data_IF_766150820172
#
_entry.id   IF_766150820172
#
_cell.length_a   1.000
_cell.length_b   1.000
_cell.length_c   1.000
_cell.angle_alpha   90.00
_cell.angle_beta   90.00
_cell.angle_gamma   90.00
#
_symmetry.space_group_name_H-M   'P 1'
#
loop_
_entity.id
_entity.type
_entity.pdbx_description
1 polymer ?
#
# COMPACT_ATOMS: atom_id res chain seq x y z
N UNK A 1 5.81 6.41 -12.54
CA UNK A 1 6.33 7.42 -11.91
C UNK A 1 5.31 8.33 -11.94
N UNK A 2 4.12 8.70 -12.48
CA UNK A 2 2.92 9.64 -12.30
C UNK A 2 2.35 9.80 -11.07
N UNK A 3 2.52 8.28 -10.45
CA UNK A 3 1.53 7.90 -9.57
C UNK A 3 2.46 8.26 -8.00
N UNK A 4 3.99 7.81 -8.37
CA UNK A 4 4.79 8.71 -7.39
C UNK A 4 4.65 10.43 -7.06
N UNK A 5 4.78 10.81 -8.25
CA UNK A 5 4.85 12.25 -8.63
C UNK A 5 3.82 13.19 -7.60
N UNK A 6 2.17 12.40 -7.97
CA UNK A 6 1.37 13.28 -7.64
C UNK A 6 1.26 13.22 -6.17
N UNK A 7 2.16 11.94 -5.32
CA UNK A 7 1.76 12.17 -3.98
C UNK A 7 2.89 12.76 -3.34
N UNK A 8 4.40 12.92 -3.92
CA UNK A 8 5.46 13.09 -3.67
C UNK A 8 6.29 15.06 -3.81
N UNK A 9 5.65 15.06 -4.58
CA UNK A 9 6.00 16.06 -5.56
C UNK A 9 5.96 17.76 -4.87
N UNK A 10 7.19 18.09 -4.03
CA UNK A 10 6.08 19.30 -3.10
C UNK A 10 5.55 20.70 -3.93
N UNK A 11 5.82 21.11 -5.12
CA UNK A 11 5.19 21.90 -6.23
C UNK A 11 3.46 21.51 -6.44
N UNK A 12 2.80 22.22 -6.22
CA UNK A 12 1.05 21.54 -6.36
C UNK A 12 0.87 21.23 -8.14
N UNK A 13 1.50 22.10 -8.54
CA UNK A 13 1.10 21.89 -10.20
C UNK A 13 1.82 20.66 -10.77
N UNK A 14 2.65 19.83 -10.11
CA UNK A 14 3.12 18.48 -11.12
C UNK A 14 2.38 17.48 -10.09
N UNK A 15 2.07 18.12 -8.93
CA UNK A 15 0.58 16.77 -7.95
C UNK A 15 -0.27 16.84 -9.35
N UNK A 16 -1.00 17.76 -9.60
CA UNK A 16 -2.26 17.85 -10.38
C UNK A 16 -2.22 17.76 -12.00
N UNK A 17 -0.71 18.04 -12.22
CA UNK A 17 -0.44 17.19 -13.37
C UNK A 17 -0.05 16.02 -13.39
N UNK A 18 -0.02 15.52 -12.56
CA UNK A 18 0.75 13.41 -12.39
C UNK A 18 -0.88 12.88 -11.97
N UNK A 19 -1.50 13.76 -10.96
CA UNK A 19 -3.09 12.98 -10.92
C UNK A 19 -3.86 12.86 -11.99
N UNK A 20 -3.93 13.90 -12.95
CA UNK A 20 -4.62 14.11 -14.80
C UNK A 20 -4.33 12.49 -15.50
N UNK A 21 -2.95 12.57 -15.25
CA UNK A 21 -1.98 11.43 -16.07
C UNK A 21 -2.65 9.77 -15.52
N UNK A 22 -2.76 10.42 -14.10
CA UNK A 22 -2.96 8.59 -13.26
C UNK A 22 -4.34 8.14 -13.92
N UNK A 23 -5.10 9.58 -13.71
CA UNK A 23 -6.58 8.99 -14.01
C UNK A 23 -7.10 8.90 -15.69
N UNK A 24 -6.05 9.19 -16.01
CA UNK A 24 -6.16 8.72 -17.87
C UNK A 24 -5.48 7.16 -18.08
N UNK A 25 -4.43 7.57 -17.71
CA UNK A 25 -3.68 5.67 -17.49
C UNK A 25 -4.56 5.08 -16.95
N UNK A 26 -5.23 5.37 -16.04
CA UNK A 26 -6.32 3.98 -15.28
C UNK A 26 -7.62 4.03 -16.13
N UNK A 27 -8.14 4.87 -17.15
CA UNK A 27 -9.38 4.52 -18.03
C UNK A 27 -8.55 3.32 -19.34
N UNK A 28 -7.66 4.08 -19.30
CA UNK A 28 -6.91 3.02 -20.63
C UNK A 28 -6.97 1.41 -20.30
N UNK A 29 -6.39 1.31 -18.82
CA UNK A 29 -5.71 0.29 -18.31
C UNK A 29 -7.15 -0.52 -18.07
N UNK A 30 -8.56 -0.06 -17.77
CA UNK A 30 -9.72 -0.44 -17.70
C UNK A 30 -10.38 -0.70 -19.04
N UNK A 31 -9.84 0.04 -20.12
CA UNK A 31 -10.32 -0.24 -21.98
C UNK A 31 -9.60 -1.40 -22.06
N UNK A 32 -8.37 -1.89 -21.65
CA UNK A 32 -7.53 -2.79 -22.03
C UNK A 32 -8.22 -4.00 -21.33
N UNK A 33 -8.31 -3.88 -20.18
CA UNK A 33 -8.52 -4.91 -18.89
C UNK A 33 -10.17 -5.87 -19.47
N UNK A 34 -11.21 -4.87 -20.34
CA UNK A 34 -12.19 -5.43 -20.98
C UNK A 34 -12.64 -5.54 -22.26
N UNK A 35 -10.87 -5.42 -23.42
CA UNK A 35 -10.73 -6.03 -24.44
C UNK A 35 -11.48 -7.31 -24.49
N UNK A 36 -12.59 -7.39 -25.06
CA UNK A 36 -13.02 -8.85 -25.20
C UNK A 36 -12.24 -9.75 -26.29
N UNK A 37 -12.27 -9.34 -27.44
CA UNK A 37 -11.35 -9.59 -28.71
C UNK A 37 -9.38 -10.38 -28.26
N UNK A 38 -8.82 -9.15 -27.40
CA UNK A 38 -7.83 -9.73 -26.60
C UNK A 38 -7.99 -11.08 -25.72
N UNK A 39 -8.86 -10.62 -24.69
CA UNK A 39 -8.91 -12.03 -24.33
C UNK A 39 -9.35 -13.31 -24.68
N UNK A 40 -10.29 -13.27 -26.00
CA UNK A 40 -10.01 -14.34 -26.18
C UNK A 40 -9.07 -14.95 -27.22
N UNK A 41 -7.49 -14.17 -27.89
CA UNK A 41 -7.18 -14.68 -28.27
C UNK A 41 -6.00 -15.07 -27.64
N UNK A 42 -5.91 -14.41 -26.11
CA UNK A 42 -5.05 -15.03 -25.37
C UNK A 42 -5.75 -16.45 -24.83
N UNK A 43 -6.87 -16.53 -24.32
CA UNK A 43 -7.27 -17.90 -23.91
C UNK A 43 -7.55 -19.06 -25.24
N UNK A 44 -7.77 -18.63 -26.24
CA UNK A 44 -7.36 -19.43 -27.45
C UNK A 44 -5.84 -20.13 -27.19
N UNK A 45 -4.98 -18.89 -27.48
CA UNK A 45 -3.64 -19.33 -27.45
C UNK A 45 -3.10 -20.24 -25.94
N UNK A 46 -3.79 -19.89 -25.13
CA UNK A 46 -3.37 -20.57 -23.69
C UNK A 46 -4.12 -22.39 -23.94
N UNK A 47 -4.67 -22.15 -24.37
CA UNK A 47 -6.01 -23.59 -24.74
C UNK A 47 -5.60 -24.49 -25.79
N UNK A 48 -4.85 -23.96 -27.10
CA UNK A 48 -4.48 -24.58 -28.13
C UNK A 48 -3.34 -24.50 -28.48
N UNK A 49 -2.65 -23.83 -28.17
CA UNK A 49 -0.90 -23.00 -28.27
C UNK A 49 -1.14 -22.03 -29.42
N UNK A 50 -0.07 -21.32 -29.62
CA UNK A 50 0.39 -20.32 -30.01
C UNK A 50 1.17 -20.42 -31.25
N UNK A 51 1.18 -19.63 -32.36
CA UNK A 51 2.20 -19.94 -33.58
C UNK A 51 3.61 -19.94 -32.81
N UNK A 52 4.25 -19.18 -31.77
CA UNK A 52 4.92 -19.48 -30.71
C UNK A 52 5.30 -20.31 -30.14
N UNK A 53 5.80 -21.12 -29.26
CA UNK A 53 5.85 -21.91 -28.46
C UNK A 53 5.71 -21.31 -27.10
N UNK A 54 4.98 -21.30 -26.14
CA UNK A 54 4.65 -20.98 -25.30
C UNK A 54 5.49 -21.47 -24.16
N UNK A 55 6.61 -20.78 -23.27
CA UNK A 55 6.98 -21.41 -22.39
C UNK A 55 7.05 -21.09 -21.26
N UNK A 56 7.23 -22.07 -19.93
CA UNK A 56 6.64 -21.59 -18.68
C UNK A 56 6.84 -20.04 -17.85
N UNK A 57 7.28 -19.36 -18.35
CA UNK A 57 7.12 -17.70 -17.93
C UNK A 57 6.08 -17.19 -18.70
N UNK A 58 5.69 -17.83 -20.05
CA UNK A 58 4.57 -16.86 -20.86
C UNK A 58 3.29 -18.00 -20.74
N UNK A 59 3.32 -18.86 -20.01
CA UNK A 59 1.93 -19.54 -19.52
C UNK A 59 1.54 -18.59 -18.34
N UNK A 60 2.40 -18.49 -17.57
CA UNK A 60 1.94 -17.79 -16.05
C UNK A 60 1.72 -16.06 -16.22
N UNK A 61 2.54 -15.57 -17.17
CA UNK A 61 1.76 -14.40 -17.66
C UNK A 61 0.47 -14.46 -18.11
N UNK A 62 0.34 -15.37 -19.49
CA UNK A 62 -1.05 -15.32 -19.60
C UNK A 62 -2.06 -15.85 -18.90
N UNK A 63 -1.57 -16.87 -17.81
CA UNK A 63 -2.60 -17.07 -16.88
C UNK A 63 -3.15 -15.79 -15.77
N UNK A 64 -2.16 -14.86 -15.70
CA UNK A 64 -2.39 -13.29 -15.10
C UNK A 64 -2.85 -13.03 -15.76
N UNK A 65 -2.96 -12.42 -16.70
CA UNK A 65 -3.82 -11.44 -17.74
C UNK A 65 -4.72 -11.81 -17.84
N UNK A 66 -5.18 -13.72 -18.00
CA UNK A 66 -6.89 -14.11 -18.33
C UNK A 66 -7.22 -13.80 -16.84
N UNK A 67 -6.72 -13.77 -15.48
CA UNK A 67 -7.13 -13.40 -14.07
C UNK A 67 -7.72 -11.63 -13.92
N UNK A 68 -6.61 -11.05 -14.55
CA UNK A 68 -7.03 -9.59 -14.53
C UNK A 68 -8.14 -9.13 -15.67
N UNK A 69 -8.34 -9.62 -16.77
CA UNK A 69 -9.45 -10.02 -17.43
C UNK A 69 -10.75 -10.27 -16.44
N UNK A 70 -11.06 -11.34 -15.92
CA UNK A 70 -11.90 -12.10 -15.51
C UNK A 70 -12.27 -11.35 -14.11
N UNK A 71 -11.60 -10.61 -14.14
CA UNK A 71 -11.40 -9.91 -12.53
C UNK A 71 -12.57 -8.40 -13.09
N UNK A 72 -12.08 -8.01 -14.15
CA UNK A 72 -12.54 -7.41 -14.63
C UNK A 72 -13.88 -7.38 -15.51
N UNK A 73 -14.41 -8.09 -15.40
CA UNK A 73 -15.78 -9.00 -15.91
C UNK A 73 -15.66 -8.76 -17.48
N UNK A 74 -14.97 -8.61 -18.06
CA UNK A 74 -14.50 -9.11 -19.65
C UNK A 74 -15.56 -10.15 -20.26
N UNK A 75 -15.50 -11.16 -19.23
CA UNK A 75 -16.72 -12.42 -19.50
C UNK A 75 -18.14 -12.09 -19.35
N UNK A 76 -18.49 -10.97 -19.10
CA UNK A 76 -19.81 -10.84 -18.75
C UNK A 76 -20.97 -10.72 -19.94
N UNK A 77 -21.63 -10.86 -19.87
CA UNK A 77 -22.69 -10.16 -20.73
C UNK A 77 -23.25 -9.17 -20.40
N UNK A 78 -23.74 -8.17 -21.71
CA UNK A 78 -24.07 -6.46 -21.45
C UNK A 78 -24.99 -6.40 -20.09
N UNK A 79 -26.32 -6.90 -19.54
CA UNK A 79 -26.64 -6.76 -18.74
C UNK A 79 -26.04 -7.16 -17.36
N UNK A 80 -24.98 -7.97 -17.21
CA UNK A 80 -24.16 -7.96 -16.13
C UNK A 80 -23.06 -7.13 -15.64
N UNK A 81 -22.69 -6.66 -16.78
CA UNK A 81 -21.11 -5.32 -16.98
C UNK A 81 -22.01 -4.60 -16.17
N UNK A 82 -23.35 -3.54 -16.74
CA UNK A 82 -23.70 -2.36 -15.84
C UNK A 82 -24.24 -2.79 -14.69
N UNK A 83 -24.41 -3.99 -13.96
CA UNK A 83 -24.59 -4.23 -12.73
C UNK A 83 -22.60 -4.51 -11.99
N UNK A 84 -21.99 -4.88 -12.78
CA UNK A 84 -20.89 -4.96 -12.14
C UNK A 84 -19.73 -3.73 -11.88
N UNK A 85 -20.08 -2.81 -12.86
CA UNK A 85 -19.58 -1.59 -12.79
C UNK A 85 -20.11 -0.87 -11.85
N UNK A 86 -21.79 -0.79 -11.60
CA UNK A 86 -22.37 -0.05 -10.56
C UNK A 86 -22.17 -0.61 -8.82
N UNK A 87 -21.72 -1.92 -8.90
CA UNK A 87 -21.41 -2.59 -7.64
C UNK A 87 -20.12 -2.16 -7.22
N UNK A 88 -19.08 -2.00 -8.63
CA UNK A 88 -17.81 -1.78 -7.96
C UNK A 88 -17.58 -0.37 -8.22
N UNK A 89 -17.74 0.61 -8.34
CA UNK A 89 -18.10 2.20 -8.11
C UNK A 89 -18.75 1.98 -6.85
N UNK A 90 -19.64 1.39 -6.28
CA UNK A 90 -20.38 1.55 -5.16
C UNK A 90 -19.18 0.97 -3.94
N UNK A 91 -18.69 -0.18 -4.20
CA UNK A 91 -17.54 -0.73 -3.23
C UNK A 91 -15.85 0.55 -3.13
N UNK A 92 -15.80 1.07 -4.21
CA UNK A 92 -15.00 2.14 -4.10
C UNK A 92 -15.29 3.84 -3.59
N UNK A 93 -16.54 3.61 -3.56
CA UNK A 93 -17.05 4.83 -3.06
C UNK A 93 -17.03 4.83 -1.71
N UNK A 94 -18.20 3.49 -0.87
CA UNK A 94 -18.16 3.38 0.28
C UNK A 94 -17.21 3.26 0.82
N UNK A 95 -15.81 2.28 0.26
CA UNK A 95 -14.32 2.48 0.82
C UNK A 95 -13.96 3.14 1.17
N UNK A 96 -14.28 4.41 0.16
CA UNK A 96 -13.20 5.69 0.48
C UNK A 96 -13.72 6.54 1.88
N UNK A 97 -15.29 6.50 1.53
CA UNK A 97 -16.09 7.14 2.79
C UNK A 97 -15.65 6.54 3.89
N UNK A 98 -15.76 5.57 4.27
CA UNK A 98 -15.68 4.54 5.53
C UNK A 98 -14.23 5.13 6.10
N UNK A 99 -12.85 4.68 5.56
CA UNK A 99 -11.52 5.01 5.39
C UNK A 99 -11.60 6.23 5.89
N UNK A 100 -12.17 7.69 4.98
CA UNK A 100 -11.99 8.89 5.44
C UNK A 100 -12.26 9.24 6.82
N UNK A 101 -14.25 8.90 7.08
CA UNK A 101 -14.61 8.50 8.27
C UNK A 101 -13.61 8.02 9.35
N UNK A 102 -12.97 7.04 9.34
CA UNK A 102 -12.40 6.20 10.53
C UNK A 102 -11.09 7.10 10.68
N UNK A 103 -10.50 7.50 10.27
CA UNK A 103 -9.28 8.66 10.56
C UNK A 103 -10.14 10.42 10.87
N UNK A 104 -11.34 10.37 11.25
CA UNK A 104 -12.05 11.11 11.51
C UNK A 104 -11.69 11.86 12.96
N UNK A 105 -11.29 12.98 13.45
CA UNK A 105 -11.13 13.32 14.95
C UNK A 105 -12.49 12.86 15.84
N UNK A 106 -13.09 12.97 16.28
CA UNK A 106 -13.99 12.57 17.22
C UNK A 106 -14.16 14.16 18.30
N UNK A 107 -15.58 14.97 18.05
CA UNK A 107 -16.00 15.98 19.52
C UNK A 107 -16.49 15.68 20.17
N UNK A 108 -15.92 15.84 21.57
CA UNK A 108 -16.74 15.52 22.61
C UNK A 108 -17.18 16.97 23.73
N UNK A 109 -18.37 16.78 23.90
CA UNK A 109 -18.13 18.34 25.08
C UNK A 109 -17.43 18.64 26.64
N UNK A 110 -16.98 19.45 26.61
CA UNK A 110 -15.72 19.47 27.84
C UNK A 110 -16.48 18.84 28.86
N UNK A 111 -17.82 18.93 29.85
CA UNK A 111 -18.48 18.52 30.40
C UNK A 111 -19.07 16.74 30.32
N UNK A 112 -18.57 16.43 29.03
CA UNK A 112 -18.30 14.74 29.57
C UNK A 112 -16.72 13.81 29.44
N UNK A 113 -16.19 15.23 29.72
CA UNK A 113 -14.83 14.60 30.61
C UNK A 113 -14.21 15.43 31.40
N UNK A 114 -13.64 14.69 32.69
CA UNK A 114 -12.97 15.30 33.73
C UNK A 114 -11.89 16.30 33.39
N UNK A 115 -12.30 17.25 33.77
CA UNK A 115 -11.50 18.81 33.84
C UNK A 115 -9.45 18.29 34.00
N UNK A 116 -9.12 17.72 34.89
CA UNK A 116 -7.85 16.99 34.83
C UNK A 116 -7.35 16.97 33.59
N UNK A 117 -7.78 16.11 32.59
CA UNK A 117 -7.27 15.68 31.30
C UNK A 117 -7.82 16.25 30.09
N UNK A 118 -9.03 16.99 30.28
CA UNK A 118 -9.22 18.31 28.81
C UNK A 118 -7.97 19.01 28.21
N UNK A 119 -6.69 19.06 29.21
CA UNK A 119 -5.74 19.96 28.86
C UNK A 119 -4.60 19.33 28.15
N UNK A 120 -5.39 17.85 27.74
CA UNK A 120 -4.21 16.81 27.19
C UNK A 120 -4.39 16.74 25.51
N UNK A 121 -5.82 17.47 25.72
CA UNK A 121 -6.41 17.51 24.67
C UNK A 121 -6.78 18.72 23.65
N UNK A 122 -7.21 18.65 22.14
CA UNK A 122 -7.31 20.01 21.46
C UNK A 122 -8.40 20.40 22.13
N UNK A 123 -8.52 21.97 22.28
CA UNK A 123 -10.02 22.35 22.57
C UNK A 123 -10.52 23.45 21.48
N UNK A 124 -11.84 23.11 21.18
CA UNK A 124 -12.63 24.21 19.97
C UNK A 124 -13.63 24.32 20.94
N UNK A 125 -13.93 25.99 21.48
CA UNK A 125 -15.10 26.10 21.94
C UNK A 125 -15.29 25.45 22.94
N UNK A 126 -16.95 24.61 23.26
CA UNK A 126 -16.82 23.29 24.18
C UNK A 126 -16.69 22.22 24.27
N UNK A 127 -15.98 22.14 22.96
CA UNK A 127 -15.58 20.78 22.69
C UNK A 127 -14.28 20.51 23.07
N UNK A 128 -14.23 19.12 23.19
CA UNK A 128 -12.54 18.61 22.81
C UNK A 128 -12.72 17.66 21.52
N UNK A 129 -11.43 17.27 21.34
CA UNK A 129 -11.56 16.93 19.86
C UNK A 129 -10.50 16.19 20.07
N UNK A 130 -10.61 14.94 20.20
CA UNK A 130 -10.19 13.74 20.43
C UNK A 130 -9.36 12.87 18.74
N UNK A 131 -7.84 13.62 18.65
CA UNK A 131 -7.50 13.13 17.03
C UNK A 131 -7.03 11.99 17.16
N UNK A 132 -7.00 10.85 17.97
CA UNK A 132 -6.29 9.69 17.59
C UNK A 132 -6.21 8.99 19.63
N UNK A 133 -5.34 8.01 19.22
CA UNK A 133 -5.28 6.93 20.35
C UNK A 133 -4.57 7.10 21.64
N UNK A 134 -3.55 8.37 21.46
CA UNK A 134 -2.41 8.91 22.32
C UNK A 134 -1.70 7.69 23.29
N UNK A 135 -0.71 6.52 22.65
CA UNK A 135 -0.81 5.30 23.32
C UNK A 135 0.64 5.49 24.06
N UNK A 136 1.10 6.91 23.29
CA UNK A 136 2.28 6.47 24.29
C UNK A 136 1.91 8.03 25.00
N UNK A 137 1.15 8.66 25.27
CA UNK A 137 1.16 9.32 26.71
C UNK A 137 1.22 8.41 27.80
N UNK A 138 1.96 9.53 28.61
CA UNK A 138 2.34 9.33 29.97
C UNK A 138 1.18 8.77 31.14
N UNK A 139 0.08 9.59 31.16
CA UNK A 139 -1.24 9.63 31.62
C UNK A 139 -1.96 8.76 31.12
N UNK A 140 -2.33 7.39 32.40
CA UNK A 140 -3.52 6.50 31.62
C UNK A 140 -4.63 6.63 31.34
N UNK A 141 -5.27 8.03 32.08
CA UNK A 141 -6.26 8.10 31.96
C UNK A 141 -6.71 8.95 30.72
N UNK A 142 -5.83 9.78 30.39
CA UNK A 142 -5.50 10.08 28.84
C UNK A 142 -5.54 9.49 28.03
N UNK A 143 -5.16 8.05 27.74
CA UNK A 143 -5.09 6.82 26.30
C UNK A 143 -6.63 6.44 27.16
N UNK A 144 -6.61 5.47 28.42
CA UNK A 144 -7.99 5.16 28.23
C UNK A 144 -9.23 6.33 27.61
N UNK A 145 -9.75 7.45 28.16
CA UNK A 145 -10.07 8.34 27.46
C UNK A 145 -10.34 8.61 25.90
N UNK A 146 -8.99 8.91 25.24
CA UNK A 146 -8.48 8.72 24.28
C UNK A 146 -9.36 7.24 23.37
N UNK A 147 -8.55 6.23 23.89
CA UNK A 147 -9.39 5.00 23.34
C UNK A 147 -10.95 4.77 23.02
N UNK A 148 -11.55 5.10 24.43
CA UNK A 148 -13.22 4.92 24.56
C UNK A 148 -13.85 6.16 23.43
N UNK A 149 -13.40 7.57 23.64
CA UNK A 149 -14.05 8.02 22.53
C UNK A 149 -13.77 8.26 21.24
N UNK A 150 -12.30 7.54 20.72
CA UNK A 150 -11.37 7.56 19.22
C UNK A 150 -12.27 6.69 18.71
N UNK A 151 -12.45 5.45 19.09
CA UNK A 151 -12.80 3.91 18.77
C UNK A 151 -14.26 4.24 19.23
N UNK A 152 -15.60 5.26 19.70
CA UNK A 152 -16.55 4.57 19.68
C UNK A 152 -17.29 4.14 18.49
N UNK A 153 -18.03 3.62 18.83
CA UNK A 153 -19.00 3.39 16.99
C UNK A 153 -19.77 4.04 16.67
N UNK A 154 -19.94 4.78 15.42
CA UNK A 154 -20.53 5.60 14.48
C UNK A 154 -21.35 5.25 13.77
N UNK A 155 -22.51 5.21 13.96
CA UNK A 155 -23.63 4.41 13.35
C UNK A 155 -23.84 4.48 12.03
N UNK A 156 -22.98 5.87 11.44
CA UNK A 156 -23.24 6.45 9.58
C UNK A 156 -21.94 5.43 9.56
N UNK A 157 -20.96 5.48 9.95
CA UNK A 157 -19.86 4.57 9.65
C UNK A 157 -20.14 3.16 9.41
N UNK A 158 -20.83 2.67 10.34
CA UNK A 158 -21.82 0.93 10.35
C UNK A 158 -22.30 0.79 9.13
N UNK A 159 -23.04 2.09 8.50
CA UNK A 159 -23.90 1.86 7.52
C UNK A 159 -23.00 1.52 6.20
N UNK A 160 -22.02 2.49 6.18
CA UNK A 160 -21.55 2.57 5.05
C UNK A 160 -20.28 1.16 5.08
N UNK A 161 -19.94 0.54 5.73
CA UNK A 161 -19.71 -0.76 5.99
C UNK A 161 -20.27 -2.12 6.15
N UNK A 162 -21.34 -1.88 6.52
CA UNK A 162 -22.49 -3.03 5.87
C UNK A 162 -23.02 -2.72 4.14
N UNK A 163 -22.71 -1.75 3.85
CA UNK A 163 -23.45 -1.22 2.18
C UNK A 163 -22.12 -1.83 1.17
N UNK A 164 -20.87 -1.71 2.30
CA UNK A 164 -19.64 -1.61 1.18
C UNK A 164 -19.69 -3.94 1.58
N UNK A 165 -19.88 -4.35 2.42
CA UNK A 165 -20.12 -5.55 2.29
C UNK A 165 -20.95 -6.79 1.53
N UNK A 166 -22.02 -5.41 1.57
CA UNK A 166 -22.98 -6.38 0.84
C UNK A 166 -22.60 -5.96 -0.50
N UNK A 167 -22.18 -5.01 -1.40
CA UNK A 167 -22.08 -4.62 -2.41
C UNK A 167 -20.54 -5.50 -2.95
N UNK A 168 -19.54 -5.72 -2.39
CA UNK A 168 -18.69 -6.61 -2.28
C UNK A 168 -19.54 -7.88 -2.57
N UNK A 169 -20.48 -8.89 -1.32
CA UNK A 169 -20.79 -10.07 -1.64
C UNK A 169 -21.68 -10.14 -3.24
N UNK A 170 -22.13 -9.57 -3.42
CA UNK A 170 -22.83 -9.28 -4.74
C UNK A 170 -22.17 -9.45 -5.82
N UNK A 171 -20.68 -8.36 -5.64
CA UNK A 171 -19.89 -8.82 -7.14
C UNK A 171 -19.41 -10.05 -7.06
N UNK A 172 -18.79 -10.96 -5.90
CA UNK A 172 -18.51 -11.99 -5.82
C UNK A 172 -19.41 -12.90 -6.48
N UNK A 173 -20.32 -12.77 -6.16
CA UNK A 173 -21.26 -13.79 -6.68
C UNK A 173 -21.60 -13.83 -8.16
N UNK A 174 -21.61 -12.41 -8.41
CA UNK A 174 -21.63 -11.91 -10.00
C UNK A 174 -20.61 -12.59 -10.97
N UNK A 175 -19.83 -12.28 -10.46
CA UNK A 175 -18.36 -13.37 -11.13
C UNK A 175 -18.17 -14.50 -10.84
N UNK A 176 -18.83 -14.87 -10.07
CA UNK A 176 -19.20 -16.11 -9.81
C UNK A 176 -17.90 -16.94 -8.75
N UNK A 177 -17.43 -16.08 -8.02
CA UNK A 177 -16.86 -16.19 -6.63
C UNK A 177 -17.36 -16.71 -5.20
N UNK A 178 -17.20 -18.09 -4.40
CA UNK A 178 -18.06 -18.09 -3.49
C UNK A 178 -18.50 -16.83 -2.48
N UNK A 179 -17.02 -16.23 -2.44
CA UNK A 179 -17.10 -14.83 -1.30
C UNK A 179 -15.91 -14.25 -2.11
N UNK A 180 -16.04 -12.56 -2.13
CA UNK A 180 -15.17 -11.55 -1.74
C UNK A 180 -13.55 -12.00 -1.88
N UNK A 181 -13.92 -13.05 -0.49
CA UNK A 181 -12.17 -12.97 0.02
C UNK A 181 -11.75 -14.14 -0.98
N UNK A 182 -12.55 -15.03 -1.61
CA UNK A 182 -11.70 -15.86 -2.85
C UNK A 182 -11.42 -15.10 -4.31
N UNK A 183 -11.97 -14.05 -4.21
CA UNK A 183 -11.99 -13.15 -5.39
C UNK A 183 -10.74 -12.27 -5.09
N UNK A 184 -10.79 -11.74 -4.29
CA UNK A 184 -9.83 -10.81 -3.63
C UNK A 184 -8.46 -11.76 -3.54
N UNK A 185 -8.21 -12.92 -3.09
CA UNK A 185 -7.21 -13.92 -2.80
C UNK A 185 -6.86 -14.50 -3.95
N UNK A 186 -7.31 -14.54 -5.77
CA UNK A 186 -7.06 -15.04 -6.65
C UNK A 186 -5.58 -14.39 -6.74
N UNK A 187 -4.85 -15.14 -7.36
CA UNK A 187 -3.38 -14.67 -7.75
C UNK A 187 -2.41 -13.54 -6.62
N UNK A 188 -2.74 -13.72 -5.02
CA UNK A 188 -1.92 -13.78 -3.89
C UNK A 188 -1.31 -15.08 -3.57
N UNK A 189 -0.40 -14.99 -2.87
CA UNK A 189 0.87 -16.31 -2.40
C UNK A 189 -0.29 -16.83 -1.16
N UNK A 190 -1.21 -16.38 -0.94
CA UNK A 190 -2.42 -17.03 0.21
C UNK A 190 -2.71 -17.96 -0.86
N UNK A 191 -3.55 -18.04 -2.06
CA UNK A 191 -4.05 -18.54 -2.85
C UNK A 191 -5.57 -19.17 -2.72
N UNK A 192 -5.84 -19.23 -1.29
CA UNK A 192 -7.35 -19.79 -0.42
C UNK A 192 -7.31 -19.01 0.58
N UNK A 193 -8.57 -19.04 0.60
CA UNK A 193 -8.83 -17.80 2.06
C UNK A 193 -8.82 -19.31 3.14
N UNK A 194 -8.68 -20.72 2.95
CA UNK A 194 -8.20 -21.64 4.38
C UNK A 194 -6.63 -21.24 4.42
N UNK A 195 -6.24 -21.09 3.56
CA UNK A 195 -4.30 -21.01 3.86
C UNK A 195 -4.42 -18.94 4.83
N UNK A 196 -5.12 -19.02 3.98
CA UNK A 196 -5.37 -17.38 4.99
C UNK A 196 -5.64 -17.50 6.38
N UNK A 197 -6.60 -17.78 6.37
CA UNK A 197 -7.40 -18.66 7.95
C UNK A 197 -5.99 -19.18 8.83
N UNK A 198 -5.38 -20.09 8.30
CA UNK A 198 -4.37 -21.11 8.37
C UNK A 198 -3.40 -20.09 9.22
N UNK A 199 -2.78 -19.26 8.52
CA UNK A 199 -1.70 -18.51 8.84
C UNK A 199 -1.52 -17.61 9.94
N UNK A 200 -3.32 -16.76 9.50
CA UNK A 200 -3.24 -15.60 10.87
C UNK A 200 -3.62 -16.89 12.54
N UNK A 201 -4.41 -18.03 12.01
CA UNK A 201 -4.62 -19.04 13.14
C UNK A 201 -3.46 -19.72 14.10
N UNK A 202 -1.96 -19.71 13.02
CA UNK A 202 -0.40 -20.12 13.49
C UNK A 202 0.13 -19.20 13.75
N UNK A 203 -0.39 -17.43 13.10
CA UNK A 203 0.71 -16.69 13.86
C UNK A 203 -0.16 -16.31 15.46
N UNK A 204 -1.33 -16.38 15.43
CA UNK A 204 -2.64 -16.15 16.76
C UNK A 204 -1.53 -17.16 17.97
N UNK A 205 -1.74 -18.51 17.49
CA UNK A 205 -0.81 -19.77 18.32
C UNK A 205 0.38 -19.41 18.27
N UNK A 206 1.15 -18.61 17.64
CA UNK A 206 2.99 -18.86 17.70
C UNK A 206 2.73 -17.54 18.81
N UNK A 207 2.09 -16.74 19.05
CA UNK A 207 2.03 -15.27 20.00
C UNK A 207 1.86 -15.72 21.00
N UNK A 208 0.53 -16.45 21.03
CA UNK A 208 0.08 -17.27 22.63
C UNK A 208 0.59 -18.42 23.37
N UNK A 209 2.21 -18.31 23.95
CA UNK A 209 2.83 -19.23 24.34
C UNK A 209 2.15 -19.10 26.18
N UNK A 210 1.22 -20.21 26.77
CA UNK A 210 1.07 -19.93 28.15
C UNK A 210 0.23 -18.37 28.35
N UNK A 211 -0.71 -18.21 27.56
CA UNK A 211 -1.18 -16.93 27.66
C UNK A 211 0.04 -15.79 27.97
N UNK A 212 0.99 -15.40 27.50
CA UNK A 212 1.23 -14.48 27.45
C UNK A 212 2.23 -14.50 25.73
N UNK A 213 1.93 -13.12 24.99
CA UNK A 213 2.36 -12.66 23.94
C UNK A 213 3.97 -12.49 23.89
N UNK A 214 4.13 -13.73 23.01
CA UNK A 214 5.70 -13.94 22.74
C UNK A 214 5.83 -14.08 21.15
N UNK A 215 6.18 -12.90 20.48
CA UNK A 215 6.58 -13.08 18.86
C UNK A 215 7.54 -13.95 18.74
N UNK A 216 7.26 -15.13 18.10
CA UNK A 216 7.87 -16.27 17.17
C UNK A 216 7.48 -15.65 16.42
N UNK A 217 6.62 -15.49 15.52
CA UNK A 217 7.12 -14.69 13.81
C UNK A 217 8.21 -14.29 13.29
N UNK A 218 9.23 -13.87 14.44
CA UNK A 218 10.48 -13.31 14.09
C UNK A 218 11.51 -14.41 13.65
N UNK A 219 11.61 -15.50 14.11
CA UNK A 219 12.60 -16.46 13.34
C UNK A 219 12.53 -17.10 12.37
N UNK A 220 11.48 -17.24 11.56
CA UNK A 220 10.67 -17.27 10.16
C UNK A 220 11.00 -16.05 9.45
N UNK A 221 10.70 -15.14 9.69
CA UNK A 221 11.16 -13.98 8.70
C UNK A 221 12.43 -13.67 8.65
N UNK A 222 13.30 -13.99 9.79
CA UNK A 222 14.54 -13.55 10.01
C UNK A 222 15.25 -14.81 9.43
N UNK A 223 14.78 -15.97 9.30
CA UNK A 223 15.53 -16.76 8.39
C UNK A 223 15.66 -16.87 6.70
N UNK A 224 14.45 -16.37 6.25
CA UNK A 224 14.29 -15.67 4.68
C UNK A 224 14.99 -14.39 4.91
N UNK A 225 14.92 -13.49 5.66
CA UNK A 225 15.50 -12.63 5.97
C UNK A 225 17.12 -12.56 5.95
N UNK A 226 17.64 -13.87 6.86
CA UNK A 226 19.44 -13.58 6.95
C UNK A 226 19.77 -14.34 5.35
N UNK A 227 19.04 -14.83 4.72
CA UNK A 227 19.88 -15.30 3.29
C UNK A 227 19.48 -14.07 2.54
N UNK A 228 18.54 -13.46 2.90
CA UNK A 228 18.60 -11.95 1.82
C UNK A 228 19.74 -11.03 2.52
N UNK A 229 19.78 -10.83 3.34
CA UNK A 229 20.82 -10.64 4.28
C UNK A 229 22.39 -10.76 3.86
N UNK A 230 22.33 -12.40 3.49
CA UNK A 230 23.34 -12.72 3.21
C UNK A 230 23.81 -12.31 1.57
N UNK A 231 22.70 -11.76 0.84
CA UNK A 231 23.12 -11.77 -0.05
C UNK A 231 23.21 -10.12 -0.23
N UNK A 232 22.70 -9.46 0.82
CA UNK A 232 23.02 -7.85 0.90
C UNK A 232 24.47 -7.34 1.51
N UNK A 233 24.96 -8.02 1.87
CA UNK A 233 26.41 -8.88 2.15
C UNK A 233 27.37 -8.67 1.14
N UNK A 234 26.73 -9.23 0.26
CA UNK A 234 27.52 -8.86 -1.42
C UNK A 234 27.34 -7.69 -1.97
N UNK A 235 26.13 -7.32 -1.36
CA UNK A 235 26.03 -5.94 -2.26
C UNK A 235 26.42 -4.89 -1.82
N UNK A 236 27.17 -3.64 -2.15
CA UNK A 236 27.37 -2.50 -1.98
C UNK A 236 26.38 -1.06 -2.24
N UNK A 237 26.19 -0.62 -1.06
CA UNK A 237 25.27 0.65 -1.63
C UNK A 237 26.11 2.13 -1.71
N UNK A 238 25.98 2.46 -2.97
CA UNK A 238 27.55 3.79 -3.24
C UNK A 238 26.26 4.63 -3.62
N UNK A 239 26.64 5.97 -2.91
CA UNK A 239 25.95 7.47 -3.59
C UNK A 239 26.03 7.39 -4.55
N UNK A 240 25.22 8.04 -5.69
CA UNK A 240 25.80 8.14 -6.89
C UNK A 240 24.78 9.75 -6.75
N UNK A 241 25.47 10.71 -8.22
CA UNK A 241 25.81 11.87 -8.04
C UNK A 241 24.49 12.04 -8.75
N UNK A 242 23.58 13.07 -8.41
CA UNK A 242 22.35 13.69 -9.58
C UNK A 242 22.68 14.14 -10.44
N UNK A 243 21.92 14.03 -11.59
CA UNK A 243 21.71 15.48 -12.60
C UNK A 243 20.96 16.52 -12.51
N UNK A 244 20.80 17.47 -12.83
CA UNK A 244 20.16 18.52 -12.55
C UNK A 244 18.59 18.51 -13.11
N UNK A 245 17.78 18.62 -11.82
CA UNK A 245 16.32 18.55 -11.68
C UNK A 245 15.88 16.57 -12.41
N UNK A 246 16.85 15.85 -12.19
CA UNK A 246 16.47 14.08 -11.49
C UNK A 246 15.51 13.79 -10.32
N UNK A 247 15.45 15.13 -9.12
CA UNK A 247 15.19 14.38 -7.94
C UNK A 247 14.15 15.92 -8.04
N UNK A 248 12.56 15.05 -7.33
CA UNK A 248 11.53 16.21 -6.81
C UNK A 248 11.68 16.75 -5.37
N UNK A 249 12.82 17.01 -5.05
CA UNK A 249 13.71 17.24 -3.93
C UNK A 249 14.50 17.35 -3.07
N UNK A 250 15.19 18.61 -2.67
CA UNK A 250 16.81 18.62 -2.59
C UNK A 250 17.42 17.90 -1.26
N UNK A 251 16.57 17.05 -0.75
CA UNK A 251 16.91 15.77 0.40
C UNK A 251 16.67 14.51 -0.07
N UNK A 252 16.71 14.49 -1.26
CA UNK A 252 16.39 12.96 -1.81
C UNK A 252 17.94 12.61 -2.60
N UNK A 253 18.29 11.67 -1.63
CA UNK A 253 19.60 10.76 -2.58
C UNK A 253 19.55 9.94 -3.26
N UNK A 254 20.42 9.28 -3.82
CA UNK A 254 20.58 8.03 -5.56
C UNK A 254 21.30 7.35 -4.45
N UNK A 255 21.30 5.96 -4.59
CA UNK A 255 22.11 5.28 -4.27
C UNK A 255 21.97 3.94 -5.26
N UNK A 256 23.25 3.71 -5.98
CA UNK A 256 23.46 2.35 -6.74
C UNK A 256 23.36 1.28 -5.69
N UNK A 257 22.89 0.35 -6.10
CA UNK A 257 22.87 -1.51 -5.22
C UNK A 257 24.14 -1.91 -6.70
N UNK A 258 25.14 -2.42 -6.05
CA UNK A 258 26.17 -2.85 -6.85
C UNK A 258 26.73 -4.22 -6.23
N UNK A 259 26.59 -5.54 -7.02
CA UNK A 259 26.76 -6.83 -6.53
C UNK A 259 28.28 -6.70 -6.76
N UNK A 260 29.27 -7.47 -5.96
CA UNK A 260 30.66 -8.09 -5.92
C UNK A 260 31.20 -8.48 -7.54
N UNK A 261 29.87 -9.69 -8.25
CA UNK A 261 30.73 -10.20 -9.56
C UNK A 261 29.50 -9.56 -10.10
N UNK A 262 28.17 -9.50 -10.27
CA UNK A 262 27.41 -8.71 -11.22
C UNK A 262 27.11 -7.26 -11.58
N UNK A 263 28.18 -6.46 -11.04
CA UNK A 263 27.89 -5.32 -11.08
C UNK A 263 27.10 -4.26 -11.30
N UNK A 264 26.23 -3.62 -11.18
CA UNK A 264 24.92 -3.06 -10.73
C UNK A 264 23.93 -3.56 -10.86
N UNK A 265 22.88 -3.88 -9.92
CA UNK A 265 22.02 -4.25 -9.92
C UNK A 265 20.62 -3.53 -9.85
N UNK A 266 21.07 -2.11 -9.94
CA UNK A 266 19.50 -1.58 -9.64
C UNK A 266 19.89 -0.01 -8.80
N UNK A 267 18.80 0.94 -9.07
CA UNK A 267 18.71 2.19 -8.21
C UNK A 267 17.93 2.16 -7.24
N UNK A 268 18.01 3.13 -6.02
CA UNK A 268 17.24 3.15 -5.22
C UNK A 268 17.33 4.88 -4.88
N UNK A 269 16.13 5.75 -4.71
CA UNK A 269 16.15 6.94 -4.58
C UNK A 269 15.37 6.42 -3.09
N UNK A 270 16.05 7.85 -1.92
CA UNK A 270 16.09 7.80 -1.29
C UNK A 270 14.97 9.40 -0.25
N UNK A 271 14.25 8.89 0.08
CA UNK A 271 13.34 10.05 0.41
C UNK A 271 13.08 10.09 1.64
N UNK A 272 13.72 10.34 2.75
CA UNK A 272 13.41 9.78 4.29
C UNK A 272 12.88 11.09 4.93
N UNK A 273 13.02 12.75 4.72
CA UNK A 273 13.01 13.13 6.02
C UNK A 273 10.84 13.91 5.28
N UNK A 274 10.93 14.09 7.03
CA UNK A 274 9.76 15.15 6.85
C UNK A 274 9.56 16.18 6.01
N UNK A 275 8.61 16.96 4.96
CA UNK A 275 8.51 17.75 4.46
C UNK A 275 7.33 18.27 4.41
N UNK A 276 7.02 19.61 4.46
CA UNK A 276 5.35 19.95 4.26
C UNK A 276 4.66 19.64 2.70
N UNK A 277 3.49 18.73 3.20
CA UNK A 277 2.84 17.99 1.87
C UNK A 277 3.32 17.03 1.73
N UNK A 278 4.03 16.27 2.40
CA UNK A 278 4.72 15.01 2.18
C UNK A 278 3.69 13.94 3.19
N UNK A 279 3.18 12.77 2.89
CA UNK A 279 2.26 12.05 3.22
C UNK A 279 3.69 11.58 4.69
N UNK A 280 2.17 10.90 5.83
CA UNK A 280 3.46 10.41 7.06
C UNK A 280 3.26 9.35 6.55
N UNK A 281 2.78 8.65 6.15
CA UNK A 281 3.05 6.97 5.03
C UNK A 281 4.05 6.30 4.77
N UNK A 282 5.15 5.66 5.38
CA UNK A 282 5.98 5.44 4.92
C UNK A 282 5.87 3.96 3.50
N UNK A 283 6.59 4.60 2.53
CA UNK A 283 5.86 3.18 1.88
C UNK A 283 7.18 3.21 0.56
N UNK A 284 7.40 2.19 -0.49
CA UNK A 284 8.18 2.15 -1.66
C UNK A 284 6.99 2.42 -2.79
N UNK A 285 7.99 2.77 -4.30
CA UNK A 285 7.36 3.37 -5.28
C UNK A 285 8.36 2.37 -6.26
N UNK A 286 7.79 1.48 -6.65
CA UNK A 286 8.80 0.79 -8.51
C UNK A 286 8.43 2.08 -9.39
N UNK A 287 9.46 2.67 -9.94
CA UNK A 287 9.10 3.30 -10.83
C UNK A 287 9.65 2.91 -12.21
N UNK A 288 10.98 1.60 -11.94
CA UNK A 288 10.83 0.75 -13.20
C UNK A 288 11.67 -0.59 -13.05
N UNK A 289 10.60 -1.47 -13.60
CA UNK A 289 10.82 -3.18 -13.03
C UNK A 289 11.97 -3.27 -13.98
N UNK A 290 12.78 -4.57 -13.32
CA UNK A 290 13.58 -4.87 -14.38
C UNK A 290 12.97 -6.28 -14.80
N UNK A 291 13.98 -6.31 -16.23
CA UNK A 291 13.35 -6.59 -17.27
C UNK A 291 14.44 -7.15 -18.62
N UNK A 292 14.38 -8.23 -19.15
CA UNK A 292 15.04 -8.52 -20.33
C UNK A 292 14.35 -7.46 -21.85
N UNK A 293 14.80 -6.63 -22.51
CA UNK A 293 14.62 -6.01 -23.85
C UNK A 293 14.78 -6.90 -25.01
N UNK A 294 13.79 -6.75 -25.75
CA UNK A 294 14.25 -7.51 -26.97
C UNK A 294 15.61 -7.19 -27.57
N UNK A 295 16.61 -6.44 -27.33
CA UNK A 295 17.74 -6.63 -28.16
C UNK A 295 18.67 -7.54 -27.19
N UNK A 296 17.89 -8.29 -26.06
CA UNK A 296 19.13 -8.73 -25.00
C UNK A 296 19.78 -8.14 -23.90
N UNK A 297 19.82 -6.97 -23.68
CA UNK A 297 19.96 -6.14 -22.77
C UNK A 297 19.16 -6.04 -22.01
N UNK A 298 19.67 -5.70 -20.18
CA UNK A 298 19.04 -6.04 -19.24
C UNK A 298 18.39 -4.46 -18.50
N UNK A 299 16.77 -4.00 -18.49
CA UNK A 299 16.59 -2.95 -17.91
C UNK A 299 16.91 -2.84 -16.45
N UNK A 300 17.60 -2.01 -15.56
CA UNK A 300 17.76 -2.24 -14.55
C UNK A 300 16.91 -1.40 -13.55
N UNK A 301 16.31 -2.12 -12.53
CA UNK A 301 14.99 -1.92 -11.67
C UNK A 301 15.39 -0.53 -11.13
N UNK A 302 14.34 0.31 -10.93
CA UNK A 302 14.80 1.66 -10.03
C UNK A 302 13.62 1.66 -9.48
N UNK A 303 13.31 2.07 -7.78
CA UNK A 303 12.29 1.98 -7.04
C UNK A 303 12.88 3.50 -6.00
N UNK A 304 11.87 3.88 -5.26
CA UNK A 304 11.68 4.95 -4.23
C UNK A 304 11.77 4.64 -3.05
N UNK A 305 12.05 4.64 -2.02
CA UNK A 305 12.28 4.14 -0.67
C UNK A 305 11.48 5.85 -0.11
N UNK A 306 10.18 6.02 0.43
CA UNK A 306 9.75 7.38 0.80
C UNK A 306 9.56 6.47 2.51
N UNK A 307 10.21 7.27 3.53
CA UNK A 307 10.20 7.61 4.65
C UNK A 307 9.67 8.76 5.25
N UNK A 308 9.25 9.31 6.61
CA UNK A 308 8.54 10.29 7.27
C UNK A 308 9.85 10.43 8.23
N UNK A 309 11.17 10.50 8.33
CA UNK A 309 11.91 10.53 9.72
C UNK A 309 11.99 12.19 10.08
N UNK A 310 12.06 12.04 11.21
CA UNK A 310 12.25 13.78 11.69
C UNK A 310 13.60 14.11 11.16
N UNK A 311 13.70 15.36 10.82
CA UNK A 311 15.40 15.84 10.09
C UNK A 311 15.89 15.82 11.51
N UNK A 312 17.19 15.67 11.25
CA UNK A 312 18.69 15.59 11.96
C UNK A 312 18.70 17.19 12.80
N UNK A 313 18.42 17.23 13.70
CA UNK A 313 18.57 18.71 14.71
C UNK A 313 20.49 19.02 14.93
N UNK A 314 20.75 19.57 14.24
CA UNK A 314 22.05 20.34 14.00
C UNK A 314 22.34 19.77 15.59
N UNK A 315 23.46 19.10 16.12
CA UNK A 315 23.69 18.91 17.00
C UNK A 315 24.51 20.65 17.30
N UNK A 316 24.39 20.91 18.53
CA UNK A 316 24.71 21.95 19.73
C UNK A 316 26.34 21.71 19.37
N UNK A 317 27.01 22.19 19.19
CA UNK A 317 28.56 21.99 19.37
C UNK A 317 28.79 21.89 21.09
N UNK A 318 29.53 20.77 21.82
CA UNK A 318 29.69 21.36 22.69
C UNK A 318 30.12 22.14 23.74
N UNK A 319 29.43 22.79 24.84
CA UNK A 319 29.81 23.94 25.40
C UNK A 319 31.82 23.86 25.77
N UNK A 320 32.46 24.54 25.12
CA UNK A 320 34.10 24.46 25.58
C UNK A 320 33.56 25.36 27.18
N UNK A 321 34.10 23.91 28.37
CA UNK A 321 34.25 24.70 28.78
C UNK A 321 35.81 26.02 29.31
N UNK A 322 35.43 27.12 29.92
CA UNK A 322 36.36 27.77 30.29
C UNK A 322 37.62 27.36 31.33
N UNK A 323 39.24 27.18 30.79
CA UNK A 323 39.99 27.04 31.74
C UNK A 323 40.00 27.73 32.63
#
# INVERSE_FOLDING_TARGET
MADMVRVLHPDPKYNAAAEEVVIKLSGIVEQLNTNLPAYEALKNAMLHGDVVTLDDVDKRVGELLIMDFEQSGVHLDSDKKDLFLKLNESCVMLGNMFVQGAQTPVAVMKENLPEEIRHSFNIDGDNVLVTGLFQDHWNDYVREAAYRIYLHPIPQQTELLEGLLLSRHQLADLTGFPSFAHRALRGTLAETVGMSCICFIAMYKSITVNGEIIVVVLISLYARYSNFLRTLHTCNHLPVDLESGETWAHDVYKLAVVHSQEGVLGYIYCDFYERPGKPDQDCHFLIQGGRELGDGSYQLPVVVLKLTLPRPRPTCRHYSHPT
#
